data_IF_320461210119
#
_entry.id   IF_320461210119
#
_cell.length_a   1.000
_cell.length_b   1.000
_cell.length_c   1.000
_cell.angle_alpha   90.00
_cell.angle_beta   90.00
_cell.angle_gamma   90.00
#
_symmetry.space_group_name_H-M   'P 1'
#
loop_
_entity.id
_entity.type
_entity.pdbx_description
1 polymer ?
#
# COMPACT_ATOMS: atom_id res chain seq x y z
N UNK A 1 7.24 -12.29 9.90
CA UNK A 1 8.53 -11.93 9.78
C UNK A 1 8.29 -10.54 9.60
N UNK A 2 8.81 -9.22 9.61
CA UNK A 2 8.89 -8.38 8.94
C UNK A 2 9.63 -7.68 8.24
N UNK A 3 9.59 -6.68 7.46
CA UNK A 3 10.16 -5.93 6.36
C UNK A 3 11.69 -5.67 6.65
N UNK A 4 12.78 -5.84 5.86
CA UNK A 4 14.30 -5.41 5.98
C UNK A 4 14.23 -3.86 5.66
N UNK A 5 15.49 -3.42 6.13
CA UNK A 5 15.56 -1.68 6.40
C UNK A 5 15.33 -1.15 4.52
N UNK A 6 16.30 -1.77 4.06
CA UNK A 6 15.65 -1.77 2.35
C UNK A 6 14.60 -1.75 1.75
N UNK A 7 13.68 -2.57 2.36
CA UNK A 7 12.09 -2.93 1.67
C UNK A 7 11.49 -1.46 2.70
N UNK A 8 11.77 -1.14 3.89
CA UNK A 8 11.04 -0.37 4.16
C UNK A 8 11.49 1.23 3.50
N UNK A 9 12.74 1.64 2.93
CA UNK A 9 13.04 2.51 2.10
C UNK A 9 12.62 2.57 0.33
N UNK A 10 11.97 1.23 0.17
CA UNK A 10 11.52 1.07 -1.22
C UNK A 10 9.93 1.12 -0.91
N UNK A 11 9.41 0.70 0.53
CA UNK A 11 7.60 1.05 0.75
C UNK A 11 7.63 2.53 0.89
N UNK A 12 8.54 3.59 1.50
CA UNK A 12 8.63 4.82 1.50
C UNK A 12 8.55 5.56 0.12
N UNK A 13 9.81 5.19 -0.85
CA UNK A 13 9.48 5.61 -2.52
C UNK A 13 7.88 5.30 -3.08
N UNK A 14 7.55 4.31 -2.74
CA UNK A 14 6.54 4.01 -3.28
C UNK A 14 4.94 4.61 -3.09
N UNK A 15 4.95 4.65 -1.41
CA UNK A 15 4.21 5.78 -0.71
C UNK A 15 4.38 7.34 -1.60
N UNK A 16 5.62 7.65 -1.36
CA UNK A 16 5.78 9.07 -2.07
C UNK A 16 5.35 9.00 -3.72
N UNK A 17 5.12 8.43 -4.40
CA UNK A 17 4.86 8.35 -5.87
C UNK A 17 3.37 8.03 -6.11
N UNK A 18 2.80 7.30 -4.58
CA UNK A 18 1.26 7.10 -4.57
C UNK A 18 0.61 8.30 -4.22
N UNK A 19 1.41 8.82 -3.48
CA UNK A 19 1.06 10.14 -2.55
C UNK A 19 0.94 11.41 -4.19
N UNK A 20 1.79 11.36 -4.92
CA UNK A 20 2.09 12.44 -6.09
C UNK A 20 1.62 11.82 -7.25
N UNK A 21 0.78 10.62 -7.35
CA UNK A 21 -0.45 9.96 -8.37
C UNK A 21 0.19 9.76 -9.44
N UNK A 22 1.84 9.66 -9.04
CA UNK A 22 2.85 9.51 -10.63
C UNK A 22 3.46 7.27 -10.13
N UNK A 23 2.91 7.20 -9.12
CA UNK A 23 3.00 5.27 -9.27
C UNK A 23 2.94 4.30 -10.58
N UNK A 24 3.52 3.46 -10.80
CA UNK A 24 2.88 2.97 -12.14
C UNK A 24 2.17 1.47 -11.47
N UNK A 25 1.36 0.90 -12.55
CA UNK A 25 1.04 -0.51 -12.16
C UNK A 25 1.79 -1.11 -11.36
N UNK A 26 3.15 -1.28 -11.58
CA UNK A 26 4.24 -2.46 -11.31
C UNK A 26 4.70 -1.84 -10.21
N UNK A 27 5.12 -0.78 -9.21
CA UNK A 27 5.05 0.11 -8.28
C UNK A 27 4.14 -0.06 -7.04
N UNK A 28 2.98 0.00 -7.38
CA UNK A 28 1.61 -0.08 -6.97
C UNK A 28 1.48 -1.68 -6.12
N UNK A 29 1.47 -2.60 -7.40
CA UNK A 29 2.13 -4.05 -6.98
C UNK A 29 2.85 -4.77 -6.04
N UNK A 30 3.78 -3.53 -6.04
CA UNK A 30 5.45 -3.93 -5.65
C UNK A 30 4.98 -3.38 -4.27
N UNK A 31 4.13 -2.25 -3.81
CA UNK A 31 4.00 -1.29 -2.40
C UNK A 31 3.29 -2.57 -2.09
N UNK A 32 2.34 -2.99 -2.40
CA UNK A 32 1.09 -3.99 -1.89
C UNK A 32 2.24 -5.50 -1.54
N UNK A 33 2.91 -6.06 -1.97
CA UNK A 33 3.47 -6.64 -1.67
C UNK A 33 4.08 -6.87 -0.48
N UNK A 34 4.65 -5.27 0.04
CA UNK A 34 5.52 -5.25 0.93
C UNK A 34 4.52 -4.75 2.12
N UNK A 35 3.99 -4.07 1.68
CA UNK A 35 2.40 -4.03 2.76
C UNK A 35 2.15 -5.46 3.15
N UNK A 36 1.68 -6.83 2.70
CA UNK A 36 1.70 -7.61 3.01
C UNK A 36 2.74 -8.20 3.90
N UNK A 37 3.63 -7.86 3.41
CA UNK A 37 4.83 -8.53 4.57
C UNK A 37 5.24 -7.67 5.81
N UNK A 38 4.93 -6.59 5.80
CA UNK A 38 5.41 -5.48 6.84
C UNK A 38 5.00 -6.15 8.40
N UNK A 39 3.92 -7.00 8.37
CA UNK A 39 3.46 -7.34 9.67
C UNK A 39 2.30 -6.84 10.36
N UNK A 40 1.27 -5.97 9.00
CA UNK A 40 0.61 -4.93 9.43
C UNK A 40 -0.80 -5.37 8.46
N UNK A 41 -0.83 -6.78 8.47
CA UNK A 41 -1.79 -7.41 7.24
C UNK A 41 -2.70 -7.47 7.99
N UNK A 42 -3.05 -7.19 9.19
CA UNK A 42 -4.54 -6.71 9.79
C UNK A 42 -4.89 -5.43 9.27
N UNK A 43 -4.15 -4.17 9.64
CA UNK A 43 -4.65 -2.64 8.98
C UNK A 43 -5.12 -2.46 7.38
N UNK A 44 -3.97 -3.49 6.55
CA UNK A 44 -3.97 -3.63 5.52
C UNK A 44 -4.94 -4.04 4.83
N UNK A 45 -5.63 -5.58 5.30
CA UNK A 45 -6.73 -6.20 5.50
C UNK A 45 -8.06 -5.44 5.87
N UNK A 46 -7.77 -4.76 6.85
CA UNK A 46 -9.12 -3.73 7.05
C UNK A 46 -9.01 -2.77 6.09
N UNK A 47 -8.13 -1.98 5.63
CA UNK A 47 -8.51 -0.35 4.36
C UNK A 47 -8.83 -1.60 3.12
N UNK A 48 -8.71 -2.42 2.91
CA UNK A 48 -8.98 -3.28 1.80
C UNK A 48 -10.42 -3.46 1.73
N UNK A 49 -11.20 -4.11 3.12
CA UNK A 49 -12.48 -4.25 3.20
C UNK A 49 -12.95 -2.97 3.19
N UNK A 50 -12.93 -1.94 3.65
CA UNK A 50 -13.44 -0.52 4.19
C UNK A 50 -13.42 0.25 2.73
N UNK A 51 -12.73 -0.04 1.55
CA UNK A 51 -12.59 0.46 0.32
C UNK A 51 -13.58 -0.49 -0.43
N UNK A 52 -14.52 -1.69 -0.10
CA UNK A 52 -15.61 -2.41 -0.74
C UNK A 52 -14.52 -3.72 -1.51
N UNK A 53 -13.22 -3.61 -1.32
CA UNK A 53 -12.52 -4.60 -2.27
C UNK A 53 -12.60 -6.07 -0.74
N UNK A 54 -12.25 -6.96 -1.31
CA UNK A 54 -12.93 -8.22 -0.13
C UNK A 54 -11.39 -9.69 -0.36
N UNK A 55 -10.37 -8.66 -1.17
CA UNK A 55 -9.12 -9.24 -1.19
C UNK A 55 -8.11 -8.46 -1.68
N UNK A 56 -6.57 -8.27 -1.67
CA UNK A 56 -5.29 -8.28 -2.08
C UNK A 56 -5.49 -8.54 -3.81
N UNK A 57 -6.06 -9.16 -4.12
CA UNK A 57 -5.69 -9.88 -5.65
C UNK A 57 -7.14 -8.99 -6.22
N UNK A 58 -8.12 -8.81 -6.16
CA UNK A 58 -9.38 -8.37 -5.90
C UNK A 58 -8.66 -6.50 -6.19
N UNK A 59 -8.14 -6.11 -5.35
CA UNK A 59 -7.45 -4.77 -5.39
C UNK A 59 -6.76 -4.56 -6.55
N UNK A 60 -5.57 -5.34 -6.58
CA UNK A 60 -4.90 -5.29 -8.19
C UNK A 60 -5.97 -5.59 -9.29
N UNK A 61 -6.74 -6.41 -9.46
CA UNK A 61 -7.26 -6.27 -10.30
C UNK A 61 -8.27 -4.58 -10.25
N UNK A 62 -8.73 -5.07 -9.70
CA UNK A 62 -9.35 -2.88 -9.64
C UNK A 62 -8.22 -1.88 -10.35
N UNK A 63 -6.92 -2.07 -10.02
CA UNK A 63 -6.18 -1.26 -10.42
C UNK A 63 -5.78 -1.22 -11.71
N UNK A 64 -5.65 -2.46 -12.11
CA UNK A 64 -5.32 -3.26 -13.78
C UNK A 64 -6.80 -2.51 -14.59
N UNK A 65 -7.79 -2.47 -13.96
CA UNK A 65 -9.25 -2.12 -15.06
C UNK A 65 -9.41 -0.86 -15.25
N UNK A 66 -8.04 0.16 -15.26
CA UNK A 66 -8.18 1.09 -16.38
C UNK A 66 -9.76 2.76 -15.87
N UNK A 67 -9.96 2.06 -14.48
CA UNK A 67 -11.04 2.79 -13.95
C UNK A 67 -10.49 4.29 -13.38
N UNK A 68 -10.46 5.34 -13.90
CA UNK A 68 -9.63 6.40 -13.53
C UNK A 68 -9.58 7.34 -12.29
N UNK A 69 -11.03 7.19 -12.07
CA UNK A 69 -11.71 7.94 -11.07
C UNK A 69 -11.80 7.15 -9.67
N UNK A 70 -12.18 5.98 -9.48
CA UNK A 70 -12.07 5.18 -8.74
C UNK A 70 -10.66 4.62 -8.20
N UNK A 71 -9.55 4.41 -9.14
CA UNK A 71 -8.66 4.21 -8.71
C UNK A 71 -7.83 5.43 -7.98
N UNK A 72 -7.98 6.26 -7.96
CA UNK A 72 -7.69 7.48 -7.55
C UNK A 72 -7.85 7.57 -6.23
N UNK A 73 -9.25 7.32 -5.62
CA UNK A 73 -9.23 7.16 -3.99
C UNK A 73 -8.84 5.95 -3.80
N UNK A 74 -8.81 4.99 -4.18
CA UNK A 74 -8.16 3.57 -3.57
C UNK A 74 -6.62 4.44 -3.48
N UNK A 75 -5.85 4.73 -4.78
CA UNK A 75 -4.19 5.35 -4.53
C UNK A 75 -3.89 5.94 -3.82
N UNK A 76 -4.70 7.13 -3.12
CA UNK A 76 -5.00 7.99 -2.09
C UNK A 76 -4.90 7.08 -0.53
N UNK A 77 -5.90 6.36 -0.20
CA UNK A 77 -6.06 5.62 0.56
C UNK A 77 -5.16 4.84 0.79
N UNK A 78 -4.69 4.22 0.12
CA UNK A 78 -3.57 3.14 0.31
C UNK A 78 -1.87 3.75 0.47
N UNK A 79 -1.91 5.32 -0.24
CA UNK A 79 -0.68 5.83 0.25
C UNK A 79 -0.86 6.50 1.99
N UNK A 80 -2.24 6.51 2.47
CA UNK A 80 -2.27 6.83 4.13
C UNK A 80 -1.72 5.16 4.72
N UNK A 81 -2.02 4.49 4.41
CA UNK A 81 -2.29 3.04 4.89
C UNK A 81 -0.67 2.97 5.21
N UNK A 82 0.07 2.75 4.09
CA UNK A 82 1.72 3.09 3.73
C UNK A 82 2.30 3.78 4.30
N UNK A 83 1.73 5.29 5.09
CA UNK A 83 2.14 6.02 5.97
C UNK A 83 2.01 5.39 7.63
N UNK A 84 0.87 4.79 7.54
CA UNK A 84 1.16 4.45 8.74
C UNK A 84 1.47 3.22 9.12
N UNK A 85 1.93 2.44 8.23
CA UNK A 85 3.21 1.34 8.33
C UNK A 85 4.36 1.29 8.47
N UNK A 86 4.76 2.44 8.08
CA UNK A 86 5.77 3.66 8.15
C UNK A 86 5.94 3.88 9.52
N UNK A 87 4.98 4.29 9.90
CA UNK A 87 5.24 5.33 11.32
C UNK A 87 5.45 4.50 12.70
N UNK A 88 4.63 3.07 12.46
CA UNK A 88 4.77 1.90 12.98
C UNK A 88 5.89 1.14 13.52
N UNK A 89 6.53 0.89 12.17
CA UNK A 89 7.91 0.96 11.89
C UNK A 89 8.56 1.60 12.40
N UNK A 90 8.75 2.97 12.42
CA UNK A 90 9.34 4.26 12.92
C UNK A 90 9.51 4.15 15.07
N UNK A 91 8.06 3.68 15.19
CA UNK A 91 7.85 3.63 16.81
C UNK A 91 8.07 2.27 17.22
N UNK A 92 8.26 0.96 16.66
CA UNK A 92 8.81 -0.23 17.09
C UNK A 92 10.32 0.11 17.27
N UNK A 93 10.87 0.92 16.49
CA UNK A 93 12.55 0.66 16.42
C UNK A 93 13.58 1.96 17.37
N UNK A 94 12.59 2.23 18.71
CA UNK A 94 12.72 2.45 19.80
C UNK A 94 13.05 1.55 20.52
#
# INVERSE_FOLDING_TARGET
MGLLIKEYEELEKAQKKLTNNTATFNEIQRFLDLMDKSGNKAEVSSYIKNIGINSMDELKASLNNNDRERNEDIIKGLAIVGGAVLVAWLLTRK
#
